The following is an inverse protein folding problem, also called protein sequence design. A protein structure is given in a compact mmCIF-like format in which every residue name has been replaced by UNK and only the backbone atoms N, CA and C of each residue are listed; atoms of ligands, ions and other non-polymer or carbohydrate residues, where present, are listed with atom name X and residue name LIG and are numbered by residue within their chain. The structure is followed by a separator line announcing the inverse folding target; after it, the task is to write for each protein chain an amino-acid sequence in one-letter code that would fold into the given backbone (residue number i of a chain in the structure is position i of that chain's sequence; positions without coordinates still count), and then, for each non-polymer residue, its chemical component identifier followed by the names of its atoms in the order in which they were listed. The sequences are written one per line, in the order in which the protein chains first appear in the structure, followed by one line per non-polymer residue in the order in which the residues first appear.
data_IF_616902338738
#
_entry.id   IF_616902338738
#
_cell.length_a   1.000
_cell.length_b   1.000
_cell.length_c   1.000
_cell.angle_alpha   90.00
_cell.angle_beta   90.00
_cell.angle_gamma   90.00
#
_symmetry.space_group_name_H-M   'P 1'
#
loop_
_entity.id
_entity.type
_entity.pdbx_description
1 polymer ?
#
# COMPACT_ATOMS: atom_id res chain seq x y z
N UNK A 1 54.62 -0.45 -22.00
CA UNK A 1 53.91 -1.33 -23.19
C UNK A 1 53.11 -2.13 -22.65
N UNK A 2 52.09 -2.66 -21.84
CA UNK A 2 51.44 -3.72 -21.45
C UNK A 2 50.76 -4.18 -22.83
N UNK A 3 51.27 -5.41 -23.39
CA UNK A 3 50.34 -6.29 -24.35
C UNK A 3 48.95 -5.86 -24.02
N UNK A 4 47.87 -5.97 -25.80
CA UNK A 4 47.12 -6.17 -25.43
C UNK A 4 45.95 -7.56 -25.58
N UNK A 5 47.00 -8.75 -24.88
CA UNK A 5 46.26 -9.64 -25.28
C UNK A 5 45.96 -10.54 -23.94
N UNK A 6 46.00 -9.45 -22.63
CA UNK A 6 46.14 -9.78 -21.28
C UNK A 6 43.74 -9.39 -20.73
N UNK A 7 43.86 -8.61 -21.55
CA UNK A 7 42.21 -8.00 -21.69
C UNK A 7 41.63 -8.73 -22.01
N UNK A 8 42.05 -10.00 -23.07
CA UNK A 8 41.16 -11.00 -23.93
C UNK A 8 41.08 -11.98 -23.09
N UNK A 9 42.08 -12.47 -22.30
CA UNK A 9 42.06 -13.95 -21.52
C UNK A 9 41.41 -13.60 -20.01
N UNK A 10 40.99 -12.33 -19.55
CA UNK A 10 40.02 -11.79 -18.59
C UNK A 10 38.14 -12.02 -18.77
N UNK A 11 38.38 -11.80 -20.33
CA UNK A 11 36.75 -12.01 -20.58
C UNK A 11 36.25 -13.48 -20.92
N UNK A 12 37.18 -14.31 -20.75
CA UNK A 12 36.75 -16.03 -21.34
C UNK A 12 37.49 -16.84 -20.64
N UNK A 13 36.32 -17.06 -18.93
CA UNK A 13 36.84 -17.34 -17.85
C UNK A 13 36.08 -17.48 -16.99
N UNK A 14 34.78 -18.36 -17.11
CA UNK A 14 33.58 -19.00 -16.56
C UNK A 14 33.40 -18.33 -15.34
N UNK A 15 32.02 -17.39 -16.07
CA UNK A 15 30.93 -17.36 -15.26
C UNK A 15 30.77 -18.08 -13.68
N UNK A 16 31.33 -17.13 -12.73
CA UNK A 16 31.12 -18.23 -11.29
C UNK A 16 29.32 -17.74 -11.04
N UNK A 17 28.83 -18.40 -11.45
CA UNK A 17 27.80 -18.96 -11.01
C UNK A 17 28.09 -19.08 -9.08
N UNK A 18 27.96 -18.11 -8.14
CA UNK A 18 27.78 -17.98 -7.00
C UNK A 18 26.67 -18.49 -6.63
N UNK A 19 25.68 -19.70 -6.60
CA UNK A 19 25.40 -20.10 -5.84
C UNK A 19 24.06 -19.75 -5.25
N UNK A 20 23.02 -18.91 -5.67
CA UNK A 20 21.57 -18.80 -5.15
C UNK A 20 20.57 -19.47 -6.37
N UNK A 21 19.97 -20.32 -6.33
CA UNK A 21 19.30 -21.17 -7.36
C UNK A 21 18.23 -20.26 -8.27
N UNK A 22 18.19 -20.38 -9.69
CA UNK A 22 17.11 -21.20 -10.23
C UNK A 22 17.51 -21.50 -11.74
N UNK A 23 17.76 -23.19 -12.13
CA UNK A 23 18.05 -23.46 -12.90
C UNK A 23 16.54 -23.95 -13.93
N UNK A 24 15.69 -22.39 -13.84
CA UNK A 24 14.09 -23.11 -14.55
C UNK A 24 14.23 -21.54 -15.15
N UNK A 25 14.12 -21.59 -16.72
CA UNK A 25 13.50 -20.55 -17.18
C UNK A 25 11.90 -20.52 -17.46
N UNK A 26 11.13 -20.96 -15.78
CA UNK A 26 9.86 -21.41 -15.77
C UNK A 26 9.30 -19.98 -16.00
N UNK A 27 7.73 -19.20 -16.13
CA UNK A 27 7.21 -18.43 -16.62
C UNK A 27 6.84 -17.68 -14.93
N UNK A 28 6.93 -19.05 -13.93
CA UNK A 28 7.22 -18.53 -12.87
C UNK A 28 7.92 -18.17 -11.81
N UNK A 29 9.27 -17.64 -12.42
CA UNK A 29 10.63 -17.25 -11.93
C UNK A 29 10.40 -15.49 -12.27
N UNK A 30 9.86 -15.31 -13.78
CA UNK A 30 9.53 -14.01 -13.90
C UNK A 30 8.04 -13.34 -13.28
N UNK A 31 7.50 -14.24 -12.82
CA UNK A 31 6.15 -13.80 -12.16
C UNK A 31 6.86 -13.23 -10.59
N UNK A 32 7.22 -14.48 -10.11
CA UNK A 32 8.23 -14.38 -8.79
C UNK A 32 9.35 -13.14 -9.04
N UNK A 33 9.97 -12.84 -9.71
CA UNK A 33 10.97 -11.26 -10.09
C UNK A 33 10.09 -10.42 -9.81
N UNK A 34 8.85 -10.26 -10.49
CA UNK A 34 8.29 -9.32 -11.08
C UNK A 34 7.26 -8.99 -9.71
N UNK A 35 6.57 -10.15 -9.07
CA UNK A 35 5.95 -9.82 -7.52
C UNK A 35 6.26 -9.39 -6.57
N UNK A 36 7.85 -10.11 -6.32
CA UNK A 36 9.03 -10.01 -5.71
C UNK A 36 9.44 -8.77 -5.79
N UNK A 37 9.57 -8.05 -6.71
CA UNK A 37 9.43 -6.40 -6.82
C UNK A 37 8.97 -5.17 -6.13
N UNK A 38 6.81 -5.34 -6.47
CA UNK A 38 6.11 -4.85 -6.10
C UNK A 38 6.02 -5.34 -4.60
N UNK A 39 6.15 -6.64 -4.13
CA UNK A 39 5.89 -6.57 -2.27
C UNK A 39 7.27 -6.19 -1.72
N UNK A 40 8.84 -6.05 -2.51
CA UNK A 40 9.77 -5.70 -1.57
C UNK A 40 9.47 -3.65 -1.57
N UNK A 41 8.95 -3.34 -2.50
CA UNK A 41 8.88 -2.26 -2.43
C UNK A 41 7.38 -1.76 -1.43
N UNK A 42 6.30 -2.55 -1.38
CA UNK A 42 5.78 -2.43 -0.21
C UNK A 42 6.08 -2.65 0.98
N UNK A 43 7.07 -3.61 1.33
CA UNK A 43 8.06 -3.58 1.96
C UNK A 43 8.96 -2.57 2.62
N UNK A 44 9.45 -2.30 1.63
CA UNK A 44 10.73 -0.50 1.99
C UNK A 44 9.40 0.07 2.22
N UNK A 45 8.36 0.72 1.99
CA UNK A 45 7.27 1.52 2.85
C UNK A 45 6.69 0.88 4.06
N UNK A 46 6.94 -0.26 4.50
CA UNK A 46 6.49 -0.56 6.17
C UNK A 46 8.42 -0.50 6.80
N UNK A 47 9.58 -0.48 6.25
CA UNK A 47 10.98 -0.25 6.82
C UNK A 47 10.96 1.02 7.16
N UNK A 48 10.12 1.91 7.69
CA UNK A 48 10.18 3.62 7.90
C UNK A 48 10.42 4.40 7.33
N UNK A 49 9.30 5.20 6.38
CA UNK A 49 9.73 7.05 6.39
C UNK A 49 9.24 7.69 7.45
N UNK A 50 9.72 8.77 7.97
CA UNK A 50 9.54 9.52 8.89
C UNK A 50 8.04 9.93 8.41
N UNK A 51 7.35 10.00 9.70
CA UNK A 51 6.22 10.31 9.78
C UNK A 51 5.33 11.42 8.51
N UNK A 52 6.11 12.44 8.42
CA UNK A 52 5.83 13.73 8.09
C UNK A 52 6.34 12.98 5.90
N UNK A 53 6.82 12.31 5.64
CA UNK A 53 6.66 12.00 4.19
C UNK A 53 5.02 10.95 3.87
N UNK A 54 5.07 10.14 5.66
CA UNK A 54 3.71 9.29 4.93
C UNK A 54 2.49 10.02 4.94
N UNK A 55 2.15 11.46 6.05
CA UNK A 55 1.18 12.47 5.21
C UNK A 55 1.32 13.07 3.75
N UNK A 56 2.43 13.20 3.53
CA UNK A 56 2.56 13.68 2.16
C UNK A 56 2.03 12.49 1.09
N UNK A 57 2.55 11.07 1.16
CA UNK A 57 2.35 10.20 0.15
C UNK A 57 1.12 9.84 -0.08
N UNK A 58 0.08 9.66 1.49
CA UNK A 58 -1.14 9.45 1.26
C UNK A 58 -2.15 10.01 0.56
N UNK A 59 -2.47 10.99 0.13
CA UNK A 59 -3.40 11.50 -1.10
C UNK A 59 -2.68 11.03 -2.52
N UNK A 60 -1.68 11.27 -2.59
CA UNK A 60 -0.96 10.67 -3.79
C UNK A 60 -1.22 9.27 -3.77
N UNK A 61 -0.93 8.68 -3.29
CA UNK A 61 -1.23 6.74 -3.16
C UNK A 61 -3.15 6.68 -4.21
N UNK A 62 -3.78 7.33 -2.95
CA UNK A 62 -4.97 7.41 -3.22
C UNK A 62 -5.50 7.95 -4.78
N UNK A 63 -4.98 8.83 -4.98
CA UNK A 63 -5.12 9.44 -6.80
C UNK A 63 -5.10 8.34 -7.60
N UNK A 64 -3.58 7.77 -7.37
CA UNK A 64 -2.95 6.54 -8.28
C UNK A 64 -3.84 5.46 -8.15
N UNK A 65 -4.71 5.11 -6.89
CA UNK A 65 -5.53 4.04 -6.65
C UNK A 65 -6.47 4.02 -7.46
N UNK A 66 -6.96 5.18 -7.10
CA UNK A 66 -9.05 5.64 -8.15
C UNK A 66 -8.67 5.73 -9.44
N UNK A 67 -7.18 5.99 -9.87
CA UNK A 67 -7.28 6.10 -11.10
C UNK A 67 -7.07 4.36 -11.86
N UNK A 68 -6.34 3.72 -10.90
CA UNK A 68 -6.33 2.10 -10.97
C UNK A 68 -7.50 1.66 -11.51
N UNK A 69 -8.00 1.47 -10.40
CA UNK A 69 -9.41 1.03 -9.97
C UNK A 69 -10.17 1.23 -11.39
N UNK A 70 -10.58 2.60 -11.53
CA UNK A 70 -11.58 3.61 -12.64
C UNK A 70 -11.11 2.94 -14.05
N UNK A 71 -9.78 2.77 -13.88
CA UNK A 71 -9.65 2.09 -15.11
C UNK A 71 -9.79 0.32 -15.16
N UNK A 72 -9.72 -0.04 -14.47
CA UNK A 72 -10.22 -1.67 -13.98
C UNK A 72 -11.52 -1.66 -14.47
N UNK A 73 -12.32 -0.75 -13.76
CA UNK A 73 -14.20 -0.83 -13.93
C UNK A 73 -14.74 -1.74 -15.20
N UNK A 74 -14.06 -1.44 -16.36
CA UNK A 74 -14.20 -1.39 -17.73
C UNK A 74 -13.85 -3.18 -17.95
N UNK A 75 -12.59 -3.06 -17.61
CA UNK A 75 -12.24 -5.03 -18.20
C UNK A 75 -13.07 -5.90 -17.01
N UNK A 76 -13.38 -5.68 -15.77
CA UNK A 76 -14.01 -6.29 -14.91
C UNK A 76 -15.40 -6.69 -14.96
N UNK A 77 -16.01 -5.28 -15.61
CA UNK A 77 -17.43 -5.87 -15.99
C UNK A 77 -17.72 -6.50 -17.36
N UNK A 78 -16.80 -6.74 -17.96
CA UNK A 78 -16.51 -7.16 -19.31
C UNK A 78 -16.16 -8.83 -19.17
N UNK A 79 -15.48 -8.93 -18.30
CA UNK A 79 -14.87 -10.32 -18.06
C UNK A 79 -16.43 -10.84 -17.15
N UNK A 80 -16.84 -10.06 -16.47
CA UNK A 80 -17.58 -10.87 -15.82
C UNK A 80 -19.22 -10.74 -16.29
N UNK A 81 -18.71 -10.69 -17.94
CA UNK A 81 -20.24 -10.46 -18.38
C UNK A 81 -21.91 -9.97 -17.96
N UNK A 82 -20.87 -8.97 -17.70
CA UNK A 82 -22.14 -7.65 -16.84
C UNK A 82 -23.24 -8.03 -16.05
N UNK A 83 -22.68 -9.42 -14.98
CA UNK A 83 -23.25 -9.84 -13.81
C UNK A 83 -23.65 -8.68 -12.83
N UNK A 84 -24.62 -8.59 -12.11
CA UNK A 84 -24.87 -7.43 -11.11
C UNK A 84 -24.11 -7.47 -9.92
N UNK A 85 -24.06 -8.58 -9.67
CA UNK A 85 -23.04 -9.25 -7.97
C UNK A 85 -21.74 -8.40 -8.74
N UNK A 86 -21.09 -8.28 -9.28
CA UNK A 86 -20.05 -7.73 -9.83
C UNK A 86 -19.58 -6.17 -10.11
N UNK A 87 -21.00 -5.90 -10.44
CA UNK A 87 -21.17 -4.18 -10.47
C UNK A 87 -21.19 -3.81 -9.22
N UNK A 88 -21.83 -4.22 -8.34
CA UNK A 88 -22.19 -4.21 -6.72
C UNK A 88 -20.50 -4.01 -6.08
N UNK A 89 -20.16 -5.43 -6.55
CA UNK A 89 -18.62 -4.88 -5.54
C UNK A 89 -18.36 -4.09 -5.60
N UNK A 90 -17.58 -3.76 -7.46
CA UNK A 90 -17.07 -2.33 -7.93
C UNK A 90 -17.09 -1.57 -7.65
N UNK A 91 -18.73 -1.20 -7.14
CA UNK A 91 -19.04 0.24 -6.81
C UNK A 91 -18.80 -0.14 -5.17
N UNK A 92 -18.70 -1.00 -4.23
CA UNK A 92 -18.48 -0.44 -2.90
C UNK A 92 -16.83 -0.72 -2.78
N UNK A 93 -16.29 -0.94 -3.77
CA UNK A 93 -15.11 -0.42 -3.79
C UNK A 93 -14.61 0.95 -3.68
N UNK A 94 -14.97 1.07 -5.03
CA UNK A 94 -14.89 2.36 -5.47
C UNK A 94 -15.37 3.62 -4.03
N UNK A 95 -16.48 3.15 -3.82
CA UNK A 95 -17.07 4.11 -2.90
C UNK A 95 -15.85 3.50 -1.36
N UNK A 96 -15.34 2.81 -1.51
CA UNK A 96 -14.43 2.31 -0.06
C UNK A 96 -13.02 2.91 -0.35
N UNK A 97 -12.53 3.28 -1.37
CA UNK A 97 -11.29 4.24 -2.12
C UNK A 97 -11.55 5.70 -1.78
N UNK A 98 -12.77 6.50 -2.23
CA UNK A 98 -13.14 7.89 -1.95
C UNK A 98 -13.28 7.97 -0.28
N UNK A 99 -13.62 7.31 0.25
CA UNK A 99 -13.87 7.65 1.86
C UNK A 99 -12.70 7.46 2.00
N UNK A 100 -11.62 6.95 2.07
CA UNK A 100 -10.44 6.45 2.70
C UNK A 100 -9.85 8.18 2.96
N UNK A 101 -9.87 9.26 2.13
CA UNK A 101 -9.60 10.52 2.58
C UNK A 101 -10.20 11.14 3.64
N UNK A 102 -11.43 10.50 4.15
CA UNK A 102 -11.87 10.84 5.43
C UNK A 102 -11.31 10.07 6.56
N UNK A 103 -10.65 9.17 6.53
CA UNK A 103 -10.09 8.26 7.23
C UNK A 103 -8.64 9.39 8.14
N UNK A 104 -8.02 9.56 6.62
CA UNK A 104 -6.82 9.88 7.02
C UNK A 104 -6.75 11.50 7.54
N UNK A 105 -7.83 12.20 6.80
CA UNK A 105 -8.33 13.49 7.63
C UNK A 105 -8.63 13.61 9.11
N UNK A 106 -9.52 12.58 9.86
CA UNK A 106 -9.85 11.89 10.92
C UNK A 106 -8.49 12.22 11.49
N UNK A 107 -7.33 11.24 11.09
CA UNK A 107 -6.21 11.04 11.84
C UNK A 107 -5.08 12.00 12.46
N UNK A 108 -5.41 13.12 10.72
CA UNK A 108 -4.50 14.19 10.98
C UNK A 108 -5.48 15.24 12.62
N UNK A 109 -6.64 15.48 12.32
CA UNK A 109 -7.78 16.27 13.50
C UNK A 109 -7.51 15.54 14.59
N UNK A 110 -7.31 13.89 14.67
CA UNK A 110 -6.80 13.48 15.86
C UNK A 110 -5.48 13.62 16.84
N UNK A 111 -4.76 13.45 15.94
CA UNK A 111 -3.19 13.70 16.31
C UNK A 111 -3.00 15.26 16.71
N UNK A 112 -3.82 16.39 16.09
CA UNK A 112 -3.93 17.67 16.29
C UNK A 112 -4.87 17.93 17.86
N UNK A 113 -5.53 17.50 18.02
CA UNK A 113 -6.93 17.09 19.47
C UNK A 113 -5.73 16.96 20.40
N UNK A 114 -5.03 15.51 20.30
CA UNK A 114 -4.53 15.09 21.05
C UNK A 114 -3.87 15.49 22.19
N UNK A 115 -2.61 16.16 20.84
CA UNK A 115 -1.58 16.69 21.65
C UNK A 115 -2.15 18.48 21.88
N UNK A 116 -3.20 18.91 21.57
CA UNK A 116 -3.79 19.93 22.35
C UNK A 116 -4.23 19.91 23.64
N UNK A 117 -5.02 18.59 24.03
CA UNK A 117 -5.57 17.96 25.06
C UNK A 117 -4.39 17.29 26.26
N UNK A 118 -2.80 16.89 25.63
CA UNK A 118 -1.68 16.58 26.54
C UNK A 118 -1.00 18.05 26.57
N UNK A 119 -0.79 18.64 26.09
CA UNK A 119 0.29 19.75 26.40
C UNK A 119 -0.40 20.97 25.83
N UNK A 120 -1.82 21.46 26.59
CA UNK A 120 -2.22 22.65 26.66
C UNK A 120 -1.46 23.28 26.92
N UNK A 121 -1.35 24.94 25.84
CA UNK A 121 -0.60 26.56 26.44
C UNK A 121 0.97 25.94 26.67
N UNK A 122 1.29 25.08 26.83
CA UNK A 122 2.79 24.91 27.41
C UNK A 122 3.94 24.44 25.90
N UNK A 123 2.84 24.86 24.82
CA UNK A 123 3.63 24.64 23.31
C UNK A 123 5.18 25.54 23.07
N UNK A 124 5.52 26.42 23.93
CA UNK A 124 6.65 27.06 24.54
C UNK A 124 8.15 26.43 24.95
N UNK A 125 8.16 25.70 25.53
CA UNK A 125 8.79 24.61 26.29
C UNK A 125 9.06 23.63 25.74
N UNK A 126 8.31 23.43 24.47
CA UNK A 126 8.88 21.76 23.27
C UNK A 126 10.24 22.07 22.80
N UNK A 127 10.49 22.94 22.47
CA UNK A 127 11.84 23.30 21.89
C UNK A 127 13.17 22.98 22.47
N UNK A 128 12.80 23.11 24.10
CA UNK A 128 13.95 23.14 25.00
C UNK A 128 14.32 21.46 25.53
N UNK A 129 13.32 20.56 25.55
CA UNK A 129 13.89 19.37 26.16
C UNK A 129 13.48 17.86 25.25
N UNK A 130 14.56 17.84 24.99
CA UNK A 130 14.49 16.15 23.72
C UNK A 130 14.39 14.65 24.78
N UNK A 131 13.55 14.74 25.16
CA UNK A 131 12.82 13.15 25.29
C UNK A 131 13.19 12.22 23.75
N UNK A 132 14.41 11.61 23.66
CA UNK A 132 14.11 11.07 22.36
C UNK A 132 13.55 9.52 23.04
N UNK A 133 13.10 8.85 23.49
CA UNK A 133 12.56 8.14 23.22
C UNK A 133 10.93 8.39 24.00
N UNK A 134 10.73 9.73 24.28
CA UNK A 134 9.17 9.35 23.91
C UNK A 134 8.35 9.86 22.61
N UNK A 135 9.75 10.67 21.69
CA UNK A 135 9.45 10.96 20.40
C UNK A 135 9.42 9.80 19.37
N UNK A 136 9.85 8.73 19.73
CA UNK A 136 10.23 7.72 19.36
C UNK A 136 8.49 7.02 19.51
N UNK A 137 7.65 6.86 20.49
CA UNK A 137 6.62 6.33 20.99
C UNK A 137 5.63 6.56 19.88
N UNK A 138 5.29 8.09 20.42
CA UNK A 138 4.57 9.28 19.79
C UNK A 138 4.50 9.17 18.08
N UNK A 139 5.49 8.87 17.30
CA UNK A 139 5.91 8.70 16.06
C UNK A 139 4.98 7.52 15.64
N UNK A 140 5.73 6.68 16.29
CA UNK A 140 5.07 4.91 16.09
C UNK A 140 3.35 4.77 16.20
N UNK A 141 2.79 5.42 17.19
CA UNK A 141 1.59 5.39 17.57
C UNK A 141 0.57 5.91 16.41
N UNK A 142 0.96 7.48 15.78
CA UNK A 142 1.02 8.27 15.24
C UNK A 142 0.89 7.66 13.84
N UNK A 143 2.14 7.34 13.24
CA UNK A 143 1.97 6.48 12.10
C UNK A 143 1.13 5.24 11.80
N UNK A 144 1.46 4.44 12.78
CA UNK A 144 0.21 3.46 12.92
C UNK A 144 -1.00 3.32 12.63
N UNK A 145 -1.68 4.62 12.90
CA UNK A 145 -3.19 4.54 12.77
C UNK A 145 -3.49 5.29 11.69
N UNK A 146 -2.53 6.00 10.59
CA UNK A 146 -2.65 6.10 9.61
C UNK A 146 -2.99 5.11 8.57
N UNK A 147 -2.29 3.85 8.82
CA UNK A 147 -2.30 2.68 8.40
C UNK A 147 -3.78 1.82 9.09
N UNK A 148 -3.97 1.83 10.27
CA UNK A 148 -4.98 0.39 10.89
C UNK A 148 -6.33 1.12 10.92
N UNK A 149 -6.45 2.02 10.69
CA UNK A 149 -7.83 2.35 10.25
C UNK A 149 -8.09 2.37 9.01
N UNK A 150 -7.61 2.86 8.12
CA UNK A 150 -8.14 2.38 6.63
C UNK A 150 -8.17 0.88 6.38
N UNK A 151 -7.25 0.32 6.73
CA UNK A 151 -7.21 -1.28 6.75
C UNK A 151 -8.45 -1.88 7.61
N UNK A 152 -9.27 -1.55 8.65
CA UNK A 152 -9.99 -1.82 9.43
C UNK A 152 -11.44 -1.49 8.38
N UNK A 153 -11.41 -0.40 7.84
CA UNK A 153 -12.43 0.14 6.89
C UNK A 153 -12.21 -0.44 5.47
N UNK A 154 -10.93 -0.62 5.09
CA UNK A 154 -11.35 -1.58 3.42
C UNK A 154 -11.48 -3.15 3.87
N UNK A 155 -11.20 -3.62 4.95
CA UNK A 155 -11.64 -5.40 5.31
C UNK A 155 -13.35 -5.20 5.89
N UNK A 156 -13.40 -4.55 6.23
CA UNK A 156 -15.25 -4.07 6.94
C UNK A 156 -16.01 -3.83 5.16
N UNK A 157 -15.78 -2.83 4.51
CA UNK A 157 -16.14 -3.38 3.18
C UNK A 157 -16.19 -3.88 2.40
N UNK A 158 -15.07 -4.43 2.04
CA UNK A 158 -14.68 -6.20 1.55
C UNK A 158 -16.21 -7.14 2.05
N UNK A 159 -16.01 -7.26 3.19
CA UNK A 159 -17.09 -8.41 3.36
C UNK A 159 -18.59 -7.54 2.95
N UNK A 160 -18.76 -6.35 3.60
CA UNK A 160 -19.99 -6.28 3.37
C UNK A 160 -20.78 -6.19 1.62
N UNK A 161 -19.12 -5.60 0.96
CA UNK A 161 -19.52 -5.60 -0.61
C UNK A 161 -19.76 -7.44 -1.30
N UNK A 162 -19.03 -8.43 -0.80
CA UNK A 162 -18.75 -9.72 -0.63
C UNK A 162 -20.69 -10.14 -0.45
N UNK A 163 -21.23 -10.05 1.10
CA UNK A 163 -23.14 -10.46 1.33
C UNK A 163 -23.41 -9.80 0.33
N UNK A 164 -23.30 -8.28 0.01
CA UNK A 164 -24.46 -7.62 -0.52
C UNK A 164 -24.53 -7.90 -1.95
N UNK A 165 -23.47 -8.27 -2.74
CA UNK A 165 -23.10 -9.19 -3.92
C UNK A 165 -23.77 -10.52 -3.89
N UNK A 166 -23.64 -11.45 -2.89
CA UNK A 166 -24.20 -12.62 -2.55
C UNK A 166 -25.96 -12.52 -2.48
N UNK A 167 -26.35 -11.31 -1.96
CA UNK A 167 -28.00 -11.45 -1.64
C UNK A 167 -28.76 -11.19 -2.92
N UNK A 168 -28.38 -9.73 -3.40
CA UNK A 168 -28.68 -9.44 -4.62
C UNK A 168 -28.66 -10.70 -6.04
N UNK A 169 -27.57 -11.39 -6.22
CA UNK A 169 -27.88 -12.56 -7.16
C UNK A 169 -28.99 -14.13 -6.53
N UNK A 170 -28.92 -13.89 -5.23
CA UNK A 170 -30.14 -14.70 -5.10
C UNK A 170 -31.46 -14.17 -5.49
N UNK A 171 -31.67 -12.61 -4.88
CA UNK A 171 -33.35 -11.85 -5.74
C UNK A 171 -33.55 -12.23 -7.22
N UNK A 172 -31.86 -11.51 -7.72
CA UNK A 172 -32.28 -12.00 -9.21
C UNK A 172 -32.59 -13.37 -9.85
N UNK A 173 -32.14 -14.35 -8.98
CA UNK A 173 -32.72 -15.99 -8.83
C UNK A 173 -33.68 -16.18 -9.29
N UNK A 174 -34.55 -16.01 -7.84
CA UNK A 174 -36.13 -15.56 -7.99
C UNK A 174 -36.99 -15.11 -8.82
N UNK A 175 -36.92 -13.95 -9.72
CA UNK A 175 -37.69 -13.59 -10.13
C UNK A 175 -37.81 -14.05 -11.80
#
# INVERSE_FOLDING_TARGET
MTSPRNITASQSGTTYSGYDGNVDPTLINQITHNAGSVINMLKSFFLFPTYDSLRQALPMMQAILLMALVASIPLVTLFSAYSPKTVITVTFAQFGLIFLSFWWELTRWLDTSLLGLMYGNDMQNLIGMQNSGDSLLMQFVLGTMFIVVPMFWMGALSWAGIQAGNSLDRILKVV
#
